data_IF_069953813130
#
_entry.id   IF_069953813130
#
_cell.length_a   1.000
_cell.length_b   1.000
_cell.length_c   1.000
_cell.angle_alpha   90.00
_cell.angle_beta   90.00
_cell.angle_gamma   90.00
#
_symmetry.space_group_name_H-M   'P 1'
#
loop_
_entity.id
_entity.type
_entity.pdbx_description
1 polymer ?
#
# COMPACT_ATOMS: atom_id res chain seq x y z
N UNK A 1 -42.67 5.46 4.45
CA UNK A 1 -41.26 6.08 4.53
C UNK A 1 -40.82 4.78 4.18
N UNK A 2 -39.39 4.92 3.90
CA UNK A 2 -38.71 3.81 3.28
C UNK A 2 -37.88 3.24 4.62
N UNK A 3 -37.68 1.70 5.10
CA UNK A 3 -37.38 0.98 5.57
C UNK A 3 -35.81 1.03 6.10
N UNK A 4 -35.21 1.55 6.95
CA UNK A 4 -33.73 2.11 7.19
C UNK A 4 -33.26 0.63 7.06
N UNK A 5 -32.07 0.86 6.20
CA UNK A 5 -31.30 -0.30 5.71
C UNK A 5 -30.57 -0.91 7.20
N UNK A 6 -30.47 -2.44 7.10
CA UNK A 6 -30.42 -3.26 7.76
C UNK A 6 -28.75 -3.07 8.32
N UNK A 7 -28.22 -3.58 9.62
CA UNK A 7 -26.62 -3.28 9.87
C UNK A 7 -25.40 -4.28 8.62
N UNK A 8 -26.10 -5.21 8.23
CA UNK A 8 -25.01 -5.97 7.25
C UNK A 8 -25.45 -5.12 6.01
N UNK A 9 -26.63 -4.49 5.48
CA UNK A 9 -27.03 -4.36 4.10
C UNK A 9 -26.02 -2.17 3.87
N UNK A 10 -25.82 -1.92 5.39
CA UNK A 10 -25.38 -0.67 5.71
C UNK A 10 -23.79 -1.02 5.63
N UNK A 11 -23.30 -2.12 5.86
CA UNK A 11 -21.91 -2.34 6.03
C UNK A 11 -21.54 -2.70 4.34
N UNK A 12 -22.53 -3.20 3.77
CA UNK A 12 -22.42 -4.13 2.67
C UNK A 12 -21.48 -2.42 1.18
N UNK A 13 -23.06 -1.73 1.63
CA UNK A 13 -22.78 0.01 0.83
C UNK A 13 -21.58 0.60 0.91
N UNK A 14 -21.28 0.60 2.10
CA UNK A 14 -19.99 1.63 2.22
C UNK A 14 -18.97 0.67 2.29
N UNK A 15 -18.80 -0.94 1.98
CA UNK A 15 -17.44 -1.50 0.87
C UNK A 15 -17.54 -1.19 0.14
N UNK A 16 -18.67 -1.29 -1.03
CA UNK A 16 -18.38 -0.28 -2.47
C UNK A 16 -18.65 0.63 -2.73
N UNK A 17 -18.20 1.36 -1.96
CA UNK A 17 -18.79 3.07 -2.06
C UNK A 17 -17.08 3.38 -1.78
N UNK A 18 -17.33 4.77 -3.23
CA UNK A 18 -15.72 5.63 -3.31
C UNK A 18 -15.20 5.84 -2.13
N UNK A 19 -14.10 5.97 -2.23
CA UNK A 19 -13.59 6.01 -0.54
C UNK A 19 -13.80 7.76 0.06
N UNK A 20 -13.78 8.64 -0.86
CA UNK A 20 -14.03 10.07 -1.14
C UNK A 20 -15.59 10.18 -0.70
N UNK A 21 -16.48 9.63 -1.37
CA UNK A 21 -18.16 9.86 -1.48
C UNK A 21 -18.17 9.06 0.40
N UNK A 22 -17.73 7.78 0.53
CA UNK A 22 -17.40 7.46 1.89
C UNK A 22 -17.46 8.66 3.36
N UNK A 23 -15.86 8.52 2.74
CA UNK A 23 -15.55 9.71 3.70
C UNK A 23 -16.41 10.75 4.20
N UNK A 24 -16.95 11.61 3.21
CA UNK A 24 -18.47 12.50 3.32
C UNK A 24 -19.80 12.58 4.38
N UNK A 25 -19.46 10.82 3.51
CA UNK A 25 -20.88 10.26 4.27
C UNK A 25 -20.50 10.17 5.91
N UNK A 26 -19.62 9.41 6.05
CA UNK A 26 -19.02 8.87 7.32
C UNK A 26 -19.11 10.02 8.26
N UNK A 27 -17.89 11.52 7.95
CA UNK A 27 -17.81 12.56 8.60
C UNK A 27 -19.32 13.56 8.83
N UNK A 28 -20.62 12.99 8.45
CA UNK A 28 -21.85 13.30 8.40
C UNK A 28 -22.48 12.93 9.57
N UNK A 29 -22.12 11.76 9.79
CA UNK A 29 -22.93 10.69 10.81
C UNK A 29 -22.09 9.95 11.78
N UNK A 30 -22.15 9.94 12.77
CA UNK A 30 -21.26 9.12 13.85
C UNK A 30 -22.17 7.72 14.05
N UNK A 31 -23.46 7.32 13.49
CA UNK A 31 -23.64 6.06 13.68
C UNK A 31 -22.59 5.15 12.58
N UNK A 32 -22.33 5.56 11.55
CA UNK A 32 -21.90 5.01 10.83
C UNK A 32 -20.08 4.59 10.99
N UNK A 33 -19.63 5.85 11.46
CA UNK A 33 -18.11 6.21 11.73
C UNK A 33 -17.74 4.81 12.69
N UNK A 34 -18.55 3.92 13.62
CA UNK A 34 -18.77 2.67 14.08
C UNK A 34 -18.74 1.32 13.33
N UNK A 35 -18.98 1.35 12.13
CA UNK A 35 -19.59 1.08 11.31
C UNK A 35 -18.10 1.14 10.35
N UNK A 36 -17.53 1.98 9.79
CA UNK A 36 -16.74 2.29 9.19
C UNK A 36 -15.36 2.14 9.51
N UNK A 37 -15.12 1.87 10.83
CA UNK A 37 -14.39 1.25 11.77
C UNK A 37 -13.65 -0.30 11.50
N UNK A 38 -14.87 -0.75 11.24
CA UNK A 38 -14.98 -2.25 10.74
C UNK A 38 -14.56 -2.77 8.70
N UNK A 39 -14.96 -1.65 7.93
CA UNK A 39 -14.77 -2.03 7.27
C UNK A 39 -13.48 -1.44 6.35
N UNK A 40 -13.01 -2.15 5.89
CA UNK A 40 -11.69 -1.78 4.90
C UNK A 40 -11.99 0.18 4.48
N UNK A 41 -10.38 0.93 4.03
CA UNK A 41 -10.83 2.00 3.27
C UNK A 41 -10.27 0.82 1.68
N UNK A 42 -10.84 0.94 1.19
CA UNK A 42 -10.46 0.53 -0.64
C UNK A 42 -9.93 1.53 -1.46
N UNK A 43 -9.13 1.61 -1.26
CA UNK A 43 -8.30 3.48 -2.15
C UNK A 43 -8.08 2.70 -4.16
N UNK A 44 -8.23 3.31 -4.51
CA UNK A 44 -7.33 3.00 -5.78
C UNK A 44 -6.19 3.30 -5.68
N UNK A 45 -5.65 4.83 -5.56
CA UNK A 45 -4.42 5.14 -5.48
C UNK A 45 -4.74 5.77 -4.23
N UNK A 46 -2.96 5.55 -3.21
CA UNK A 46 -3.14 6.87 -1.76
C UNK A 46 -1.65 7.24 -2.25
N UNK A 47 -1.79 8.52 -1.92
CA UNK A 47 -0.87 9.02 -2.18
C UNK A 47 -0.49 9.91 -0.64
N UNK A 48 1.17 9.68 -0.15
CA UNK A 48 1.37 10.24 1.11
C UNK A 48 2.69 11.16 1.06
N UNK A 49 2.48 12.23 0.89
CA UNK A 49 3.12 13.76 0.76
C UNK A 49 3.89 13.96 2.41
N UNK A 50 4.83 14.85 2.87
CA UNK A 50 4.80 15.49 3.46
C UNK A 50 4.02 16.09 4.41
N UNK A 51 3.13 16.58 4.29
CA UNK A 51 1.80 16.93 4.65
C UNK A 51 0.38 16.84 4.15
N UNK A 52 0.82 15.89 3.29
CA UNK A 52 -0.59 15.71 2.09
C UNK A 52 -0.16 14.56 1.83
N UNK A 53 -1.82 13.75 1.90
CA UNK A 53 -2.12 12.65 1.78
C UNK A 53 -3.69 12.71 0.62
N UNK A 54 -3.13 12.22 -1.09
CA UNK A 54 -4.19 12.38 -1.55
C UNK A 54 -4.72 10.71 -1.80
N UNK A 55 -6.16 10.75 -1.91
CA UNK A 55 -7.05 9.89 -2.02
C UNK A 55 -7.96 9.99 -3.44
N UNK A 56 -7.39 8.98 -4.32
CA UNK A 56 -7.66 8.91 -5.89
C UNK A 56 -7.47 10.35 -6.08
N UNK A 57 -8.01 11.05 -6.56
CA UNK A 57 -7.99 12.88 -6.67
C UNK A 57 -8.20 13.73 -5.79
N UNK A 58 -8.46 13.27 -4.40
CA UNK A 58 -8.73 13.90 -3.74
C UNK A 58 -7.34 14.00 -2.45
N UNK A 59 -7.25 15.79 -2.40
CA UNK A 59 -5.90 16.05 -1.66
C UNK A 59 -6.66 16.54 0.19
N UNK A 60 -6.04 15.69 0.73
CA UNK A 60 -5.81 15.52 2.38
C UNK A 60 -4.93 16.52 3.02
N UNK A 61 -4.85 17.52 3.14
CA UNK A 61 -3.54 18.23 3.91
C UNK A 61 -3.54 17.57 5.55
N UNK A 62 -2.26 16.62 5.67
CA UNK A 62 -1.66 15.63 6.72
C UNK A 62 -1.18 16.88 7.69
N UNK A 63 -1.49 17.27 8.37
CA UNK A 63 -1.14 18.13 9.37
C UNK A 63 -0.31 17.44 10.77
N UNK A 64 -0.38 16.18 10.53
CA UNK A 64 0.27 14.89 11.93
C UNK A 64 0.92 14.02 10.85
N UNK A 65 2.03 13.92 11.45
CA UNK A 65 2.70 12.28 10.91
C UNK A 65 2.17 11.09 10.98
N UNK A 66 2.04 10.74 9.50
CA UNK A 66 1.56 8.83 9.24
C UNK A 66 2.15 7.92 10.00
N UNK A 67 1.89 7.66 10.95
CA UNK A 67 2.02 6.56 11.47
C UNK A 67 1.73 4.91 11.14
N UNK A 68 3.08 3.82 11.73
CA UNK A 68 2.95 2.64 10.94
C UNK A 68 1.19 2.03 11.66
N UNK A 69 0.68 2.59 12.37
CA UNK A 69 -0.92 1.93 13.69
C UNK A 69 -1.61 2.29 12.18
N UNK A 70 -1.78 3.75 11.46
CA UNK A 70 -3.01 4.02 10.85
C UNK A 70 -2.58 3.05 9.53
N UNK A 71 -1.49 3.27 9.01
CA UNK A 71 -1.17 1.97 7.63
C UNK A 71 -1.94 0.83 7.53
N UNK A 72 -1.63 -0.22 9.18
CA UNK A 72 -2.46 -1.46 9.43
C UNK A 72 -3.88 -1.89 8.92
N UNK A 73 -4.73 -0.89 9.02
CA UNK A 73 -5.95 -0.81 9.10
C UNK A 73 -6.17 -0.38 7.15
N UNK A 74 -5.33 -0.10 6.65
CA UNK A 74 -5.66 0.38 4.95
C UNK A 74 -5.87 -1.02 4.14
N UNK A 75 -6.61 -1.56 3.43
CA UNK A 75 -6.80 -2.83 2.90
C UNK A 75 -7.08 -2.34 1.45
N UNK A 76 -5.66 -1.63 1.36
CA UNK A 76 -6.50 -0.72 -0.37
C UNK A 76 -5.66 -1.99 -1.65
N UNK A 77 -6.14 -1.89 -2.76
CA UNK A 77 -5.34 -2.69 -3.98
C UNK A 77 -4.03 -2.19 -4.18
N UNK A 78 -3.90 -1.04 -4.29
CA UNK A 78 -2.78 -0.53 -4.15
C UNK A 78 -2.37 0.94 -3.32
N UNK A 79 -1.10 1.21 -2.78
CA UNK A 79 -0.56 2.36 -2.05
C UNK A 79 0.31 3.23 -2.22
N UNK A 80 0.75 4.23 -2.94
CA UNK A 80 1.55 5.00 -3.55
C UNK A 80 2.24 5.57 -2.51
N UNK A 81 2.96 5.75 -1.87
CA UNK A 81 4.41 6.51 -1.25
C UNK A 81 4.86 7.66 -2.00
N UNK A 82 4.74 8.98 -1.93
CA UNK A 82 5.32 9.80 -3.03
C UNK A 82 6.60 10.38 -2.02
N UNK A 83 7.93 10.48 -2.08
CA UNK A 83 8.68 10.69 -1.16
C UNK A 83 9.30 12.12 -1.89
N UNK A 84 8.92 13.52 -1.57
CA UNK A 84 9.91 14.65 -1.26
C UNK A 84 11.15 14.69 -0.61
N UNK A 85 10.65 13.74 0.52
CA UNK A 85 11.94 13.48 1.74
C UNK A 85 11.81 12.25 2.37
N UNK A 86 13.10 11.65 2.31
CA UNK A 86 12.81 10.26 2.01
C UNK A 86 13.28 8.76 3.40
N UNK A 87 12.97 10.25 4.49
CA UNK A 87 13.62 9.36 5.91
C UNK A 87 12.50 8.96 6.83
N UNK A 88 11.29 8.52 6.31
CA UNK A 88 10.43 8.52 7.90
C UNK A 88 9.93 7.08 7.23
N UNK A 89 9.32 6.34 6.49
CA UNK A 89 8.90 5.11 5.93
C UNK A 89 10.05 4.66 6.06
N UNK A 90 10.09 3.35 7.07
CA UNK A 90 10.34 2.07 7.18
C UNK A 90 9.24 0.94 7.01
N UNK A 91 9.33 0.33 6.11
CA UNK A 91 8.56 -0.46 5.77
C UNK A 91 8.80 -2.39 5.88
N UNK A 92 10.40 -2.30 6.69
CA UNK A 92 10.54 -3.88 7.06
C UNK A 92 9.23 -3.88 8.42
N UNK A 93 9.27 -3.03 8.88
CA UNK A 93 8.41 -3.20 10.13
C UNK A 93 6.89 -3.82 9.92
N UNK A 94 6.62 -3.26 8.33
CA UNK A 94 5.47 -3.52 8.14
C UNK A 94 5.18 -4.81 7.71
N UNK A 95 6.09 -5.46 6.88
CA UNK A 95 6.64 -6.70 6.56
C UNK A 95 6.66 -7.47 7.48
N UNK A 96 7.49 -7.35 8.58
CA UNK A 96 7.73 -8.21 9.67
C UNK A 96 6.16 -8.64 10.29
N UNK A 97 5.60 -7.60 10.63
CA UNK A 97 3.64 -7.26 11.01
C UNK A 97 2.96 -8.34 10.24
N UNK A 98 3.09 -8.37 8.72
CA UNK A 98 2.61 -9.38 7.52
C UNK A 98 2.55 -10.90 8.30
N UNK A 99 3.94 -11.01 8.18
CA UNK A 99 4.63 -12.23 8.59
C UNK A 99 4.18 -12.86 9.76
N UNK A 100 4.34 -12.18 11.14
CA UNK A 100 3.89 -12.04 12.65
C UNK A 100 2.18 -12.42 12.43
N UNK A 101 1.66 -11.84 12.00
CA UNK A 101 -0.01 -12.07 11.66
C UNK A 101 -0.30 -12.95 10.73
N UNK A 102 0.26 -13.14 9.97
CA UNK A 102 -0.04 -14.74 9.03
C UNK A 102 -0.97 -13.72 8.11
N UNK A 103 -1.51 -12.57 7.94
CA UNK A 103 -2.07 -12.14 6.93
C UNK A 103 -1.62 -11.42 5.82
N UNK A 104 -2.34 -11.56 4.83
CA UNK A 104 -1.63 -11.35 3.66
C UNK A 104 -2.86 -10.20 3.13
N UNK A 105 -2.59 -9.10 2.98
CA UNK A 105 -3.29 -7.75 2.76
C UNK A 105 -3.71 -7.41 1.33
N UNK A 106 -3.36 -8.32 0.63
CA UNK A 106 -3.43 -8.21 -1.05
C UNK A 106 -3.02 -6.78 -1.37
N UNK A 107 -2.38 -5.82 -0.80
CA UNK A 107 -1.89 -4.64 -1.07
C UNK A 107 -0.64 -4.50 -1.64
N UNK A 108 -0.44 -3.72 -2.91
CA UNK A 108 0.76 -3.29 -3.57
C UNK A 108 1.16 -2.27 -3.10
N UNK A 109 2.30 -1.64 -2.41
CA UNK A 109 2.73 -0.28 -2.02
C UNK A 109 3.99 -0.30 -2.93
N UNK A 110 3.56 0.86 -3.70
CA UNK A 110 4.98 1.60 -4.34
C UNK A 110 5.28 2.80 -3.89
N UNK A 111 6.72 2.73 -3.77
CA UNK A 111 6.90 3.80 -3.17
C UNK A 111 7.96 4.38 -4.41
N UNK A 112 7.58 5.84 -4.88
CA UNK A 112 8.09 6.68 -6.14
C UNK A 112 9.26 7.44 -5.09
N UNK A 113 10.11 7.33 -5.97
CA UNK A 113 11.22 7.76 -5.53
C UNK A 113 12.20 8.75 -7.11
N UNK A 114 13.00 9.61 -6.75
CA UNK A 114 13.72 10.70 -7.92
C UNK A 114 14.96 10.26 -7.61
N UNK A 115 15.51 9.77 -7.02
CA UNK A 115 17.05 9.25 -6.50
C UNK A 115 17.14 7.66 -6.65
N UNK A 116 18.32 6.98 -7.48
CA UNK A 116 18.16 5.51 -7.67
C UNK A 116 19.64 5.29 -6.37
N UNK A 117 19.86 6.13 -6.09
CA UNK A 117 20.85 5.97 -4.46
C UNK A 117 20.08 5.44 -3.73
N UNK A 118 18.82 6.53 -3.48
CA UNK A 118 18.12 6.08 -2.40
C UNK A 118 17.59 4.70 -2.37
N UNK A 119 16.77 4.37 -3.45
CA UNK A 119 16.54 2.82 -3.87
C UNK A 119 17.80 1.96 -3.25
N UNK A 120 18.87 2.09 -3.98
CA UNK A 120 20.19 1.00 -2.92
C UNK A 120 20.30 1.24 -1.32
N UNK A 121 20.04 2.23 -1.14
CA UNK A 121 19.76 2.25 0.68
C UNK A 121 19.14 1.25 0.84
N UNK A 122 17.80 1.53 0.59
CA UNK A 122 16.10 0.89 1.02
C UNK A 122 16.51 -0.60 0.74
N UNK A 123 16.92 -0.67 -0.74
CA UNK A 123 17.22 -2.46 -0.73
C UNK A 123 18.37 -3.10 -0.33
N UNK A 124 18.99 -2.45 0.74
CA UNK A 124 20.28 -2.30 1.36
C UNK A 124 19.71 -2.73 3.36
N UNK A 125 18.52 -2.13 3.17
CA UNK A 125 17.96 -2.37 4.43
C UNK A 125 17.04 -3.98 4.32
N UNK A 126 16.34 -4.06 3.33
CA UNK A 126 15.60 -5.01 2.90
C UNK A 126 16.85 -6.42 2.92
N UNK A 127 17.97 -6.58 2.40
CA UNK A 127 19.25 -7.73 2.37
C UNK A 127 19.26 -7.51 3.54
N UNK A 128 19.41 -6.61 4.32
CA UNK A 128 19.59 -6.87 5.46
C UNK A 128 19.04 -7.66 6.87
N UNK A 129 17.29 -7.38 6.31
CA UNK A 129 16.70 -8.27 7.23
C UNK A 129 15.63 -9.08 6.50
N UNK A 130 15.71 -9.26 5.03
CA UNK A 130 15.76 -10.85 4.56
C UNK A 130 16.07 -10.98 3.29
N UNK A 131 17.66 -10.88 3.83
CA UNK A 131 18.57 -11.39 2.86
C UNK A 131 18.70 -13.01 2.02
N UNK A 132 18.00 -13.83 2.99
CA UNK A 132 17.65 -15.51 2.91
C UNK A 132 17.11 -15.73 1.54
N UNK A 133 15.81 -14.65 1.53
CA UNK A 133 14.72 -14.35 0.49
C UNK A 133 15.24 -13.79 -0.73
N UNK A 134 16.40 -13.85 -1.10
CA UNK A 134 16.78 -13.43 -2.97
C UNK A 134 15.94 -14.03 -3.60
N UNK A 135 15.60 -13.47 -4.68
CA UNK A 135 14.85 -13.96 -5.58
C UNK A 135 14.72 -13.28 -7.34
N UNK A 136 14.60 -14.47 -8.18
CA UNK A 136 14.93 -13.57 -9.24
C UNK A 136 13.41 -13.82 -10.26
N UNK A 137 12.42 -13.66 -9.25
CA UNK A 137 11.13 -13.31 -9.64
C UNK A 137 10.72 -13.55 -10.86
N UNK A 138 11.03 -15.08 -11.08
CA UNK A 138 10.77 -15.61 -12.18
C UNK A 138 8.96 -15.68 -12.93
N UNK A 139 9.02 -15.38 -13.88
CA UNK A 139 7.05 -14.52 -14.88
C UNK A 139 6.60 -13.76 -14.09
N UNK A 140 7.18 -12.64 -13.43
CA UNK A 140 6.79 -10.91 -13.15
C UNK A 140 7.08 -10.12 -14.61
N UNK A 141 6.16 -9.95 -14.97
CA UNK A 141 6.57 -9.12 -16.24
C UNK A 141 6.87 -7.52 -15.81
N UNK A 142 7.60 -6.78 -15.26
CA UNK A 142 8.22 -5.50 -15.32
C UNK A 142 9.65 -5.33 -16.01
N UNK A 143 9.49 -3.93 -15.99
CA UNK A 143 11.09 -3.62 -16.51
C UNK A 143 11.76 -3.43 -15.30
N UNK A 144 12.63 -4.32 -14.66
CA UNK A 144 13.61 -4.42 -13.25
C UNK A 144 14.56 -2.99 -13.70
N UNK A 145 14.69 -2.73 -12.50
CA UNK A 145 16.24 -2.09 -12.41
C UNK A 145 17.13 -2.71 -12.84
N UNK A 146 18.30 -3.00 -13.37
CA UNK A 146 19.14 -3.85 -13.39
C UNK A 146 20.50 -3.60 -12.55
N UNK A 147 20.82 -4.64 -11.98
CA UNK A 147 21.79 -4.93 -10.48
C UNK A 147 21.30 -4.67 -9.35
N UNK A 148 19.82 -4.68 -8.99
CA UNK A 148 19.61 -4.43 -8.15
C UNK A 148 18.87 -5.65 -7.61
N UNK A 149 18.86 -6.04 -5.94
CA UNK A 149 17.92 -7.28 -5.39
C UNK A 149 16.61 -6.99 -5.68
N UNK A 150 16.06 -7.84 -5.63
CA UNK A 150 15.00 -8.77 -5.51
C UNK A 150 14.69 -9.95 -4.66
N UNK A 151 13.09 -9.79 -3.97
CA UNK A 151 12.73 -10.91 -2.64
C UNK A 151 11.39 -11.46 -3.13
N UNK A 152 11.54 -12.74 -2.51
CA UNK A 152 10.03 -13.24 -2.58
C UNK A 152 10.25 -13.70 -1.14
N UNK A 153 9.69 -12.86 -0.11
CA UNK A 153 9.34 -13.16 1.01
C UNK A 153 8.26 -14.57 1.70
N UNK A 154 8.36 -14.97 2.16
CA UNK A 154 6.86 -16.09 2.52
C UNK A 154 6.05 -15.47 4.12
N UNK A 155 4.52 -14.97 3.52
CA UNK A 155 4.26 -15.05 4.60
C UNK A 155 3.46 -16.27 5.30
N UNK A 156 2.74 -17.03 4.68
CA UNK A 156 2.36 -18.19 4.69
C UNK A 156 2.87 -19.16 3.46
N UNK A 157 1.90 -20.62 3.92
CA UNK A 157 2.51 -21.49 3.07
C UNK A 157 1.56 -21.29 1.24
N UNK A 158 0.78 -20.43 1.29
CA UNK A 158 0.16 -19.63 0.40
C UNK A 158 0.37 -18.30 0.19
N UNK A 159 0.96 -17.77 0.91
CA UNK A 159 1.40 -16.20 0.61
C UNK A 159 2.50 -15.42 0.53
N UNK A 160 3.32 -14.69 -0.20
CA UNK A 160 4.81 -14.31 -0.09
C UNK A 160 4.15 -12.92 -0.46
N UNK A 161 5.38 -11.83 -0.29
CA UNK A 161 5.93 -10.32 -0.57
C UNK A 161 6.85 -10.03 -1.61
N UNK A 162 6.48 -9.90 -2.32
CA UNK A 162 7.55 -9.46 -3.47
C UNK A 162 8.14 -7.99 -2.96
N UNK A 163 9.77 -7.91 -3.56
CA UNK A 163 9.96 -6.62 -3.11
C UNK A 163 11.18 -6.32 -4.36
N UNK A 164 10.95 -5.78 -5.25
CA UNK A 164 11.13 -5.35 -6.83
C UNK A 164 11.75 -3.56 -6.76
N UNK A 165 12.32 -3.22 -7.46
CA UNK A 165 12.56 -1.65 -8.00
C UNK A 165 12.41 -1.82 -9.74
N UNK A 166 11.36 -1.00 -10.14
CA UNK A 166 11.11 -0.52 -11.63
C UNK A 166 11.55 0.88 -12.04
N UNK A 167 11.23 1.23 -13.14
CA UNK A 167 11.24 2.65 -14.10
C UNK A 167 10.05 2.39 -13.96
N UNK A 168 9.97 3.85 -13.96
CA UNK A 168 8.59 4.28 -14.04
C UNK A 168 8.25 5.15 -15.58
N UNK A 169 7.45 4.51 -16.10
CA UNK A 169 7.42 4.69 -17.82
C UNK A 169 6.17 5.79 -18.00
N UNK A 170 4.87 5.31 -17.15
CA UNK A 170 3.32 5.06 -16.98
C UNK A 170 2.99 6.00 -15.59
N UNK A 171 3.61 6.64 -15.16
CA UNK A 171 2.99 6.99 -13.91
C UNK A 171 2.95 8.37 -13.95
N UNK A 172 2.31 8.72 -13.34
CA UNK A 172 1.24 10.57 -13.26
C UNK A 172 2.76 10.90 -13.16
N UNK A 173 3.49 10.58 -12.04
CA UNK A 173 4.77 11.58 -11.73
C UNK A 173 5.83 11.36 -12.10
N UNK A 174 6.04 10.41 -13.68
CA UNK A 174 7.27 9.81 -13.92
C UNK A 174 8.68 11.10 -14.38
N UNK A 175 8.18 12.04 -14.84
CA UNK A 175 9.09 13.17 -14.52
C UNK A 175 10.13 13.85 -13.11
N UNK A 176 9.05 13.60 -12.14
CA UNK A 176 9.73 14.05 -11.14
C UNK A 176 9.99 12.42 -10.26
N UNK A 177 9.71 11.62 -10.60
CA UNK A 177 9.76 10.44 -9.77
C UNK A 177 10.09 8.93 -11.13
N UNK A 178 11.35 8.97 -11.71
CA UNK A 178 10.91 7.77 -12.46
C UNK A 178 11.57 6.57 -11.95
N UNK A 179 11.65 6.33 -11.12
CA UNK A 179 11.83 5.09 -10.05
C UNK A 179 10.68 4.71 -9.01
N UNK A 180 10.10 3.29 -8.92
CA UNK A 180 9.50 2.56 -7.84
C UNK A 180 10.00 1.92 -7.46
N UNK A 181 10.32 1.64 -5.93
CA UNK A 181 10.15 0.57 -5.23
C UNK A 181 8.52 -0.25 -5.00
N UNK A 182 8.53 -1.53 -5.75
CA UNK A 182 7.34 -1.91 -5.36
C UNK A 182 7.62 -3.44 -4.28
N UNK A 183 6.57 -3.40 -3.03
CA UNK A 183 6.28 -4.30 -1.87
C UNK A 183 4.78 -4.89 -2.60
N UNK A 184 4.80 -6.09 -2.70
CA UNK A 184 3.79 -6.84 -3.31
C UNK A 184 3.77 -7.47 -2.29
N UNK A 185 2.16 -7.89 -2.05
CA UNK A 185 1.57 -9.19 -0.99
C UNK A 185 0.69 -9.97 -2.33
N UNK A 186 1.21 -11.48 -2.46
CA UNK A 186 0.50 -12.27 -3.44
C UNK A 186 0.36 -13.50 -2.40
N UNK A 187 -1.02 -14.01 -3.29
CA UNK A 187 -1.91 -15.09 -2.62
C UNK A 187 -1.55 -15.95 -3.55
N UNK A 188 -1.34 -17.25 -3.71
CA UNK A 188 -1.39 -18.30 -4.89
C UNK A 188 -3.14 -18.57 -4.96
N UNK A 189 -3.95 -18.01 -4.49
CA UNK A 189 -5.41 -18.62 -4.68
C UNK A 189 -5.86 -17.95 -5.84
N UNK A 190 -5.75 -16.43 -6.08
CA UNK A 190 -5.80 -15.15 -7.22
C UNK A 190 -5.53 -15.80 -8.58
N UNK A 191 -5.27 -16.93 -8.80
CA UNK A 191 -4.42 -17.48 -9.85
C UNK A 191 -5.62 -18.82 -10.69
N UNK A 192 -6.58 -18.51 -10.27
CA UNK A 192 -7.90 -19.51 -10.54
C UNK A 192 -9.04 -18.44 -10.99
#
# INVERSE_FOLDING_TARGET
MPLPLSYPGLRCVLEHLEAVKRAHIIGRSPCLQKIDKLIPLCLENLYIEKTKLVINKLWITCLTAVTLDNLKNIYNKKVVFQSLYPFRIDIVPLIKYQIETEKATGTTLVIAVDDKRFIKKMLRKFKKAFGEYRSTLDGVNERFIPGLPKFSIPINNESRIQVYAIEDEKGLFKEDFPYNIIVKSISEISRI
#
